data_IF_419398832280
#
_entry.id   IF_419398832280
#
_cell.length_a   1.000
_cell.length_b   1.000
_cell.length_c   1.000
_cell.angle_alpha   90.00
_cell.angle_beta   90.00
_cell.angle_gamma   90.00
#
_symmetry.space_group_name_H-M   'P 1'
#
loop_
_entity.id
_entity.type
_entity.pdbx_description
1 polymer ?
#
# COMPACT_ATOMS: atom_id res chain seq x y z
N UNK A 1 -40.11 -22.39 3.60
CA UNK A 1 -38.70 -22.11 4.64
C UNK A 1 -37.93 -22.73 3.78
N UNK A 2 -37.10 -21.99 2.77
CA UNK A 2 -35.97 -23.39 2.70
C UNK A 2 -34.51 -22.87 3.54
N UNK A 3 -34.48 -24.26 4.09
CA UNK A 3 -33.27 -24.51 4.77
C UNK A 3 -32.18 -24.61 3.79
N UNK A 4 -31.05 -23.96 3.53
CA UNK A 4 -29.88 -24.01 2.89
C UNK A 4 -29.58 -24.73 3.43
N UNK A 5 -29.49 -26.35 3.24
CA UNK A 5 -28.15 -27.39 3.77
C UNK A 5 -27.20 -27.17 3.83
N UNK A 6 -26.34 -27.58 5.06
CA UNK A 6 -25.11 -28.32 5.06
C UNK A 6 -23.93 -28.05 3.71
N UNK A 7 -24.72 -29.25 2.56
CA UNK A 7 -24.08 -29.26 1.34
C UNK A 7 -23.34 -27.20 0.29
N UNK A 8 -24.83 -26.57 0.89
CA UNK A 8 -24.93 -25.61 0.06
C UNK A 8 -23.67 -24.21 1.05
N UNK A 9 -23.59 -24.76 1.76
CA UNK A 9 -22.27 -24.05 3.18
C UNK A 9 -20.99 -24.27 2.81
N UNK A 10 -21.14 -25.69 2.74
CA UNK A 10 -19.88 -26.04 2.03
C UNK A 10 -19.09 -25.50 0.56
N UNK A 11 -19.97 -25.71 -0.34
CA UNK A 11 -20.02 -25.40 -2.12
C UNK A 11 -19.32 -23.96 -1.58
N UNK A 12 -20.38 -22.75 -0.86
CA UNK A 12 -19.56 -21.74 -0.75
C UNK A 12 -18.56 -21.41 -0.18
N UNK A 13 -18.13 -21.76 1.21
CA UNK A 13 -17.18 -22.27 1.77
C UNK A 13 -15.79 -22.52 0.41
N UNK A 14 -15.90 -23.52 -0.23
CA UNK A 14 -14.76 -23.96 -1.31
C UNK A 14 -14.65 -22.91 -2.38
N UNK A 15 -15.74 -22.23 -2.60
CA UNK A 15 -16.16 -21.19 -3.45
C UNK A 15 -15.05 -19.80 -3.03
N UNK A 16 -15.40 -19.52 -1.97
CA UNK A 16 -14.58 -18.05 -1.48
C UNK A 16 -13.02 -19.06 -1.23
N UNK A 17 -12.77 -20.01 -0.74
CA UNK A 17 -11.66 -20.08 -0.69
C UNK A 17 -10.80 -20.00 -1.90
N UNK A 18 -11.27 -20.55 -2.84
CA UNK A 18 -10.19 -20.63 -4.05
C UNK A 18 -10.25 -18.82 -4.39
N UNK A 19 -11.47 -18.67 -4.10
CA UNK A 19 -11.25 -16.99 -4.46
C UNK A 19 -10.50 -16.43 -3.59
N UNK A 20 -10.08 -16.60 -2.43
CA UNK A 20 -9.45 -15.67 -1.65
C UNK A 20 -7.81 -16.11 -1.96
N UNK A 21 -7.73 -17.77 -2.59
CA UNK A 21 -5.88 -18.30 -2.83
C UNK A 21 -5.77 -17.25 -4.01
N UNK A 22 -6.78 -17.20 -5.53
CA UNK A 22 -6.35 -16.59 -6.51
C UNK A 22 -6.01 -14.97 -6.02
N UNK A 23 -7.05 -14.54 -5.36
CA UNK A 23 -6.52 -12.94 -4.72
C UNK A 23 -5.03 -12.80 -4.43
N UNK A 24 -4.87 -13.96 -3.25
CA UNK A 24 -3.65 -13.53 -2.55
C UNK A 24 -2.55 -13.77 -3.61
N UNK A 25 -2.50 -14.66 -4.43
CA UNK A 25 -1.44 -15.13 -5.51
C UNK A 25 -1.27 -13.93 -6.62
N UNK A 26 -2.57 -13.52 -7.07
CA UNK A 26 -2.28 -11.85 -7.69
C UNK A 26 -1.41 -10.91 -6.60
N UNK A 27 -1.99 -10.57 -5.89
CA UNK A 27 -1.18 -9.32 -4.94
C UNK A 27 0.18 -9.69 -4.41
N UNK A 28 0.25 -10.37 -4.53
CA UNK A 28 1.96 -11.03 -4.42
C UNK A 28 2.67 -11.24 -5.28
N UNK A 29 2.34 -11.43 -6.75
CA UNK A 29 3.18 -11.74 -7.83
C UNK A 29 3.53 -10.22 -8.02
N UNK A 30 2.59 -8.88 -7.99
CA UNK A 30 3.08 -7.82 -8.21
C UNK A 30 4.12 -7.18 -7.39
N UNK A 31 4.46 -7.79 -6.64
CA UNK A 31 5.16 -7.47 -5.59
C UNK A 31 6.82 -8.24 -5.50
N UNK A 32 6.61 -9.14 -5.49
CA UNK A 32 7.50 -10.21 -5.90
C UNK A 32 8.95 -10.04 -6.51
N UNK A 33 10.21 -10.21 -6.48
CA UNK A 33 11.46 -10.05 -7.17
C UNK A 33 11.18 -11.24 -8.31
N UNK A 34 11.80 -10.37 -9.08
CA UNK A 34 12.15 -11.49 -10.53
C UNK A 34 12.78 -11.97 -10.01
N UNK A 35 14.23 -11.43 -9.28
CA UNK A 35 15.48 -12.37 -9.09
C UNK A 35 16.00 -11.61 -7.62
N UNK A 36 17.18 -12.62 -7.21
CA UNK A 36 17.71 -12.24 -6.00
C UNK A 36 18.60 -10.80 -5.97
N UNK A 37 19.33 -10.30 -7.20
CA UNK A 37 19.77 -9.04 -7.54
C UNK A 37 18.52 -7.71 -7.11
N UNK A 38 17.48 -7.94 -7.98
CA UNK A 38 16.13 -7.39 -7.31
C UNK A 38 15.57 -6.83 -6.17
N UNK A 39 15.82 -8.29 -5.60
CA UNK A 39 15.38 -8.66 -3.93
C UNK A 39 16.57 -6.96 -3.25
N UNK A 40 17.35 -7.04 -3.85
CA UNK A 40 18.74 -6.65 -3.03
C UNK A 40 19.01 -5.13 -3.57
N UNK A 41 18.03 -4.85 -4.44
CA UNK A 41 17.77 -3.12 -5.30
C UNK A 41 17.10 -2.10 -3.99
N UNK A 42 18.11 -1.01 -3.67
CA UNK A 42 17.66 -0.15 -2.86
C UNK A 42 16.70 0.59 -3.85
N UNK A 43 16.46 0.74 -4.84
CA UNK A 43 16.08 1.50 -5.40
C UNK A 43 14.36 1.40 -5.10
N UNK A 44 14.22 0.39 -5.05
CA UNK A 44 13.04 -0.48 -4.93
C UNK A 44 12.48 -0.92 -3.22
N UNK A 45 13.38 -0.23 -2.31
CA UNK A 45 12.83 0.04 -0.79
C UNK A 45 12.52 0.86 -0.24
N UNK A 46 11.81 1.17 1.02
CA UNK A 46 11.25 1.93 1.60
C UNK A 46 11.77 1.33 2.86
N UNK A 47 12.28 2.65 4.17
CA UNK A 47 12.50 2.17 4.97
C UNK A 47 11.40 3.05 5.93
N UNK A 48 11.75 2.01 7.09
CA UNK A 48 10.11 2.46 7.97
C UNK A 48 10.90 2.24 9.38
N UNK A 49 11.05 3.38 9.72
CA UNK A 49 11.44 3.38 11.43
C UNK A 49 11.18 2.52 12.61
N UNK A 50 11.13 1.71 12.89
CA UNK A 50 10.64 0.74 14.29
C UNK A 50 10.35 1.65 15.28
N UNK A 51 9.23 1.35 15.85
CA UNK A 51 9.13 2.24 16.86
C UNK A 51 9.50 1.40 18.50
N UNK A 52 10.01 3.18 19.04
CA UNK A 52 10.68 3.35 20.00
C UNK A 52 10.00 3.50 21.30
N UNK A 53 10.14 3.03 22.39
CA UNK A 53 9.04 3.56 23.14
C UNK A 53 9.85 4.93 24.61
N UNK A 54 10.81 5.04 24.01
CA UNK A 54 12.15 5.58 24.78
C UNK A 54 12.79 6.96 23.79
N UNK A 55 11.62 6.70 22.43
CA UNK A 55 12.02 7.95 21.74
C UNK A 55 10.77 9.51 22.51
N UNK A 56 11.88 10.83 22.50
CA UNK A 56 11.01 11.62 22.83
C UNK A 56 10.30 12.35 21.70
N UNK A 57 10.21 12.21 20.37
CA UNK A 57 9.60 12.40 19.44
C UNK A 57 8.44 11.95 19.35
N UNK A 58 8.20 10.41 19.04
CA UNK A 58 7.38 9.57 19.36
C UNK A 58 6.30 10.44 20.15
N UNK A 59 6.86 10.19 21.63
CA UNK A 59 5.96 10.51 22.71
C UNK A 59 5.11 12.24 22.35
N UNK A 60 5.96 13.24 21.95
CA UNK A 60 5.86 14.30 21.75
C UNK A 60 4.68 14.49 20.43
N UNK A 61 4.79 13.27 19.43
CA UNK A 61 3.53 13.31 18.33
C UNK A 61 2.23 12.47 19.08
N UNK A 62 2.54 12.24 20.00
CA UNK A 62 1.64 11.46 21.03
C UNK A 62 0.89 9.70 20.22
N UNK A 63 2.17 9.14 19.77
CA UNK A 63 1.65 7.99 19.38
C UNK A 63 1.58 6.83 20.38
N UNK A 64 1.40 6.05 20.94
CA UNK A 64 0.38 5.42 21.95
C UNK A 64 0.88 4.43 21.66
N UNK A 65 1.17 3.53 20.51
CA UNK A 65 1.17 2.33 19.82
C UNK A 65 2.28 2.44 18.85
N UNK A 66 2.57 1.01 18.35
CA UNK A 66 3.41 1.06 17.04
C UNK A 66 2.83 0.96 15.76
N UNK A 67 1.67 0.14 15.66
CA UNK A 67 0.58 0.29 14.88
C UNK A 67 0.31 1.87 14.14
N UNK A 68 -0.25 2.75 15.66
CA UNK A 68 -0.23 4.14 14.88
C UNK A 68 0.96 4.72 14.09
N UNK A 69 1.93 4.46 14.86
CA UNK A 69 3.43 4.81 14.27
C UNK A 69 3.52 4.46 12.96
N UNK A 70 3.47 3.41 12.45
CA UNK A 70 3.36 2.67 11.53
C UNK A 70 2.74 3.25 10.22
N UNK A 71 1.19 3.09 10.86
CA UNK A 71 0.20 3.55 10.15
C UNK A 71 0.24 5.28 9.06
N UNK A 72 1.11 6.10 10.14
CA UNK A 72 0.92 7.79 9.37
C UNK A 72 2.71 7.44 8.70
N UNK A 73 3.58 6.60 9.00
CA UNK A 73 4.48 6.19 8.05
C UNK A 73 4.00 5.95 6.60
N UNK A 74 3.47 5.03 6.44
CA UNK A 74 2.83 4.36 5.43
C UNK A 74 2.35 5.41 4.55
N UNK A 75 1.04 5.66 5.39
CA UNK A 75 0.31 7.02 4.78
C UNK A 75 1.15 7.77 3.86
N UNK A 76 1.94 8.73 4.78
CA UNK A 76 2.93 9.48 4.26
C UNK A 76 3.99 9.12 2.76
N UNK A 77 4.42 8.10 2.58
CA UNK A 77 5.07 7.45 1.84
C UNK A 77 4.19 7.08 0.27
N UNK A 78 2.65 6.30 0.34
CA UNK A 78 1.96 6.26 0.34
C UNK A 78 1.52 7.95 -0.62
N UNK A 79 1.14 8.96 -0.14
CA UNK A 79 0.94 9.54 -0.27
C UNK A 79 2.11 10.70 -1.66
N UNK A 80 2.99 10.74 -1.08
CA UNK A 80 4.12 10.93 -1.57
C UNK A 80 4.57 9.87 -2.74
N UNK A 81 4.64 8.91 -3.14
CA UNK A 81 4.84 7.91 -4.09
C UNK A 81 3.76 7.98 -5.15
N UNK A 82 2.52 8.65 -4.35
CA UNK A 82 1.42 8.59 -5.56
C UNK A 82 1.69 9.99 -6.11
N UNK A 83 2.18 10.74 -5.52
CA UNK A 83 2.40 12.42 -6.51
C UNK A 83 3.74 12.16 -7.21
N UNK A 84 4.39 11.51 -6.56
CA UNK A 84 5.76 11.35 -7.92
C UNK A 84 5.40 10.75 -8.65
N UNK A 85 4.83 9.28 -8.40
CA UNK A 85 4.07 8.72 -10.20
C UNK A 85 3.24 10.03 -11.03
N UNK A 86 2.58 10.13 -10.39
CA UNK A 86 1.69 11.58 -11.14
C UNK A 86 2.51 12.53 -11.96
N UNK A 87 3.44 13.04 -11.15
CA UNK A 87 4.24 14.21 -11.77
C UNK A 87 5.05 13.23 -13.05
N UNK A 88 5.71 12.31 -13.07
CA UNK A 88 6.55 11.32 -13.61
C UNK A 88 5.54 10.87 -14.97
N UNK A 89 4.39 10.77 -14.58
CA UNK A 89 3.65 10.44 -16.02
C UNK A 89 2.91 11.56 -17.17
N UNK A 90 2.73 12.43 -16.21
CA UNK A 90 2.48 13.93 -16.80
C UNK A 90 3.63 14.42 -17.80
N UNK A 91 4.75 14.40 -17.23
CA UNK A 91 6.02 14.45 -18.23
C UNK A 91 5.78 13.86 -19.48
N UNK A 92 5.62 12.58 -19.60
CA UNK A 92 6.03 11.36 -20.46
C UNK A 92 4.40 11.57 -21.21
N UNK A 93 3.12 11.78 -20.85
CA UNK A 93 2.43 11.60 -21.82
C UNK A 93 1.45 12.39 -21.49
N UNK A 94 0.92 13.04 -22.93
CA UNK A 94 -0.31 14.27 -23.17
C UNK A 94 -1.59 13.33 -22.56
N UNK A 95 -1.68 12.15 -22.33
CA UNK A 95 -2.78 11.82 -21.72
C UNK A 95 -2.87 10.82 -20.24
N UNK A 96 -2.96 11.59 -19.13
CA UNK A 96 -3.31 11.21 -17.80
C UNK A 96 -4.44 10.81 -18.13
N UNK A 97 -4.57 9.36 -17.17
CA UNK A 97 -5.01 8.33 -17.13
C UNK A 97 -6.53 8.95 -16.59
N UNK A 98 -7.52 8.03 -16.86
CA UNK A 98 -8.70 8.62 -16.29
C UNK A 98 -9.07 8.38 -14.72
N UNK A 99 -8.24 7.86 -14.22
CA UNK A 99 -8.06 7.65 -12.91
C UNK A 99 -7.36 8.95 -12.18
N UNK A 100 -6.18 9.02 -12.74
CA UNK A 100 -5.44 10.21 -12.31
C UNK A 100 -5.93 11.75 -12.16
N UNK A 101 -6.48 12.03 -13.55
CA UNK A 101 -7.30 13.25 -13.63
C UNK A 101 -8.11 13.37 -12.32
N UNK A 102 -8.84 13.36 -11.85
CA UNK A 102 -9.38 13.86 -10.67
C UNK A 102 -8.67 13.89 -9.30
N UNK A 103 -7.26 13.53 -9.71
CA UNK A 103 -5.87 14.24 -8.00
C UNK A 103 -5.41 15.44 -9.18
N UNK A 104 -5.36 15.61 -9.96
CA UNK A 104 -4.73 17.19 -11.04
C UNK A 104 -5.84 17.54 -10.76
N UNK A 105 -5.25 19.34 -9.85
CA UNK A 105 -6.04 20.55 -10.31
C UNK A 105 -6.02 21.04 -11.12
N UNK A 106 -7.14 22.38 -11.68
CA UNK A 106 -6.92 22.93 -12.69
C UNK A 106 -5.34 23.65 -13.12
N UNK A 107 -4.93 23.82 -11.86
CA UNK A 107 -3.83 24.46 -12.04
C UNK A 107 -2.40 23.38 -12.28
N UNK A 108 -2.78 22.35 -12.50
CA UNK A 108 -1.87 21.36 -12.65
C UNK A 108 -1.26 21.17 -11.00
N UNK A 109 -1.43 21.10 -10.01
CA UNK A 109 -1.31 21.02 -8.84
C UNK A 109 -2.06 19.37 -8.55
N UNK A 110 -1.00 18.40 -8.35
CA UNK A 110 -1.30 17.59 -7.70
C UNK A 110 -1.77 17.36 -6.57
N UNK A 111 -3.02 16.89 -6.07
CA UNK A 111 -3.62 16.51 -4.74
C UNK A 111 -3.79 16.16 -4.25
N UNK A 112 -3.21 14.41 -3.62
CA UNK A 112 -3.67 13.51 -3.20
C UNK A 112 -4.48 13.68 -1.75
N UNK A 113 -5.58 13.45 -1.54
CA UNK A 113 -6.10 13.20 0.06
C UNK A 113 -6.57 12.22 0.30
N UNK A 114 -5.36 10.75 0.94
CA UNK A 114 -5.61 9.82 1.46
C UNK A 114 -6.66 9.66 3.01
N UNK A 115 -6.70 8.88 3.58
CA UNK A 115 -8.09 8.94 4.62
C UNK A 115 -7.04 8.73 5.89
N UNK A 116 -7.10 9.20 6.89
CA UNK A 116 -6.12 9.03 8.23
C UNK A 116 -6.19 7.83 8.51
N UNK A 117 -7.22 6.84 8.35
CA UNK A 117 -7.34 5.37 8.92
C UNK A 117 -7.20 4.45 7.20
N UNK A 118 -6.65 3.44 7.93
CA UNK A 118 -6.61 1.89 7.26
C UNK A 118 -8.11 1.30 6.90
N UNK A 119 -8.52 0.92 6.19
CA UNK A 119 -10.05 0.47 6.00
C UNK A 119 -9.98 -1.41 5.55
N UNK A 120 -8.38 -1.59 5.64
CA UNK A 120 -8.25 -2.93 5.77
C UNK A 120 -6.81 -2.93 6.30
N UNK A 121 -6.32 -4.26 6.92
CA UNK A 121 -5.09 -4.67 7.39
C UNK A 121 -5.18 -5.99 7.36
N UNK A 122 -3.78 -6.88 6.53
CA UNK A 122 -3.99 -8.23 6.65
C UNK A 122 -2.26 -8.35 6.42
N UNK A 123 -2.18 -8.81 7.47
CA UNK A 123 -0.63 -9.72 7.74
C UNK A 123 -0.86 -11.21 7.40
N UNK A 124 0.39 -11.66 6.57
CA UNK A 124 0.22 -13.10 6.33
C UNK A 124 1.58 -13.38 6.05
N UNK A 125 2.08 -14.21 5.59
CA UNK A 125 3.40 -15.01 5.42
C UNK A 125 3.81 -15.32 4.04
N UNK A 126 4.53 -14.89 3.20
CA UNK A 126 4.40 -15.19 1.90
C UNK A 126 6.30 -16.10 1.36
N UNK A 127 5.93 -17.10 0.76
CA UNK A 127 7.26 -17.40 0.00
C UNK A 127 7.53 -16.63 -0.59
N UNK A 128 8.96 -16.74 -0.74
CA UNK A 128 10.28 -15.59 -1.59
C UNK A 128 10.77 -16.50 -2.53
N UNK A 129 10.41 -17.11 -3.78
CA UNK A 129 11.43 -17.78 -4.46
C UNK A 129 12.59 -17.76 -4.62
N UNK A 130 12.72 -16.69 -5.29
CA UNK A 130 13.64 -15.58 -5.76
C UNK A 130 15.06 -15.78 -5.07
N UNK A 131 14.86 -15.77 -3.85
CA UNK A 131 15.97 -16.26 -2.77
C UNK A 131 16.10 -17.29 -2.34
N UNK A 132 15.61 -18.40 -1.85
CA UNK A 132 15.31 -19.71 -1.70
C UNK A 132 13.49 -20.41 -1.73
N UNK A 133 13.40 -21.41 -2.15
CA UNK A 133 12.23 -22.15 -1.61
C UNK A 133 11.62 -22.15 -0.40
N UNK A 134 12.63 -22.15 1.09
CA UNK A 134 12.09 -22.27 2.20
C UNK A 134 11.86 -20.57 2.46
N UNK A 135 12.79 -19.63 1.88
CA UNK A 135 12.12 -18.31 2.72
C UNK A 135 10.76 -17.80 2.69
N UNK A 136 10.18 -17.52 3.76
CA UNK A 136 8.96 -16.64 4.20
C UNK A 136 9.30 -15.52 4.79
N UNK A 137 8.95 -14.21 4.55
CA UNK A 137 8.71 -13.06 4.71
C UNK A 137 7.19 -12.48 5.08
N UNK A 138 7.51 -11.81 5.84
CA UNK A 138 6.31 -10.93 6.17
C UNK A 138 5.51 -10.44 5.38
N UNK A 139 4.38 -10.75 5.18
CA UNK A 139 3.21 -10.07 4.13
C UNK A 139 1.99 -9.10 4.57
N UNK A 140 2.49 -7.51 3.87
CA UNK A 140 1.00 -7.07 4.92
C UNK A 140 0.43 -6.81 3.75
N UNK A 141 -0.80 -6.87 3.20
CA UNK A 141 -1.71 -5.87 2.52
C UNK A 141 -2.72 -4.83 3.19
N UNK A 142 -2.80 -3.49 2.72
CA UNK A 142 -3.75 -2.89 3.29
C UNK A 142 -4.44 -1.98 2.11
N UNK A 143 -5.47 -1.22 2.59
CA UNK A 143 -6.31 -0.16 2.13
C UNK A 143 -6.79 0.83 2.57
N UNK A 144 -6.55 2.09 2.19
CA UNK A 144 -6.55 3.45 2.19
C UNK A 144 -7.65 4.48 1.25
N UNK A 145 -8.56 4.74 1.98
CA UNK A 145 -9.42 5.42 0.74
C UNK A 145 -9.11 6.72 0.35
N UNK A 146 -8.95 7.36 -0.63
CA UNK A 146 -8.77 8.45 -1.11
C UNK A 146 -9.97 9.22 -1.56
N UNK A 147 -10.00 10.76 -0.91
CA UNK A 147 -11.27 11.32 -1.83
C UNK A 147 -10.20 12.39 -2.40
N UNK A 148 -11.66 13.65 -3.02
CA UNK A 148 -11.00 14.06 -3.80
C UNK A 148 -10.60 16.13 -3.09
N UNK A 149 -10.95 16.14 -1.89
CA UNK A 149 -11.06 16.90 -1.27
C UNK A 149 -10.64 16.44 0.82
N UNK A 150 -9.92 17.71 0.93
CA UNK A 150 -9.53 17.43 3.03
C UNK A 150 -10.98 17.53 3.78
N UNK A 151 -11.87 18.24 2.90
CA UNK A 151 -13.17 18.85 3.54
C UNK A 151 -14.00 17.70 4.14
N UNK A 152 -13.71 17.47 5.40
CA UNK A 152 -14.54 16.31 5.46
C UNK A 152 -15.87 15.82 5.36
N UNK A 153 -16.91 17.39 5.03
CA UNK A 153 -18.63 17.17 5.14
C UNK A 153 -18.39 17.67 3.41
N UNK A 154 -17.55 17.81 2.71
CA UNK A 154 -17.76 17.69 1.19
C UNK A 154 -16.99 17.18 0.27
N UNK A 155 -16.38 16.44 0.85
CA UNK A 155 -15.24 15.63 0.14
C UNK A 155 -16.34 13.90 -0.43
N UNK A 156 -15.63 14.10 -1.51
CA UNK A 156 -16.62 12.37 -2.09
C UNK A 156 -15.43 11.57 -2.39
N UNK A 157 -15.62 10.29 -1.89
CA UNK A 157 -14.58 9.16 -2.66
C UNK A 157 -14.33 8.87 -3.14
N UNK A 158 -13.04 9.19 -3.87
CA UNK A 158 -12.44 8.72 -5.44
C UNK A 158 -12.95 7.35 -5.43
N UNK A 159 -11.99 6.55 -4.50
CA UNK A 159 -11.63 4.57 -4.88
C UNK A 159 -10.71 4.83 -3.32
N UNK A 160 -9.67 3.68 -3.49
CA UNK A 160 -9.06 3.20 -2.31
C UNK A 160 -7.87 2.52 -3.14
N UNK A 161 -6.36 3.20 -2.64
CA UNK A 161 -5.25 2.57 -2.80
C UNK A 161 -4.71 1.84 -1.92
N UNK A 162 -5.09 0.54 -2.54
CA UNK A 162 -4.17 -0.96 -2.42
C UNK A 162 -2.78 -0.65 -2.67
N UNK A 163 -2.27 -0.98 -0.89
CA UNK A 163 -0.81 -1.26 -0.67
C UNK A 163 -0.46 -2.67 -0.06
N UNK A 164 0.52 -3.17 -0.79
CA UNK A 164 1.13 -4.10 -0.81
C UNK A 164 2.59 -3.80 -0.49
N UNK A 165 3.43 -4.84 1.04
CA UNK A 165 4.11 -4.45 1.43
C UNK A 165 4.73 -5.73 1.80
N UNK A 166 6.05 -6.11 1.44
CA UNK A 166 6.83 -7.45 0.87
C UNK A 166 8.12 -6.81 2.22
N UNK A 167 7.88 -7.46 3.89
CA UNK A 167 9.18 -7.34 4.50
C UNK A 167 10.55 -7.95 3.38
N UNK A 168 11.31 -7.03 3.74
CA UNK A 168 13.22 -7.41 3.59
C UNK A 168 13.51 -7.77 5.06
N UNK A 169 14.48 -9.20 5.30
CA UNK A 169 15.19 -9.02 6.79
C UNK A 169 16.31 -8.44 6.41
N UNK A 170 16.57 -7.45 7.32
CA UNK A 170 17.14 -6.47 7.60
C UNK A 170 17.88 -6.66 9.40
N UNK A 171 19.49 -6.62 9.44
CA UNK A 171 20.07 -6.97 11.02
C UNK A 171 19.86 -5.50 11.28
N UNK A 172 19.68 -4.52 10.62
CA UNK A 172 19.02 -3.41 12.07
C UNK A 172 17.85 -3.81 12.95
N UNK A 173 18.24 -3.34 13.71
CA UNK A 173 17.69 -3.54 14.93
C UNK A 173 16.39 -2.26 14.59
N UNK A 174 16.82 -1.24 14.05
CA UNK A 174 16.17 0.10 14.32
C UNK A 174 15.05 0.56 13.39
N UNK A 175 15.12 -0.36 12.26
CA UNK A 175 14.79 0.38 10.84
C UNK A 175 14.40 -1.16 10.10
N UNK A 176 12.77 -0.96 9.45
CA UNK A 176 12.28 -1.87 8.83
C UNK A 176 12.48 -1.80 7.66
N UNK A 177 13.28 -2.24 6.46
CA UNK A 177 13.21 -2.48 4.92
C UNK A 177 11.77 -3.36 4.27
N UNK A 178 10.98 -2.55 3.45
CA UNK A 178 9.54 -3.01 3.05
C UNK A 178 10.13 -2.47 1.02
N UNK A 179 10.00 -3.93 0.23
CA UNK A 179 9.59 -3.70 -1.01
C UNK A 179 8.01 -2.94 -0.54
N UNK A 180 7.35 -2.00 -1.67
CA UNK A 180 5.56 -1.71 -1.96
C UNK A 180 5.54 -1.51 -3.61
N UNK A 181 4.48 -1.70 -3.23
CA UNK A 181 3.06 -1.91 -4.61
C UNK A 181 2.30 -1.10 -4.09
N UNK A 182 1.93 -0.20 -4.85
CA UNK A 182 0.15 0.81 -4.69
C UNK A 182 -0.61 0.25 -5.83
N UNK A 183 -1.26 0.43 -5.68
CA UNK A 183 -2.49 0.46 -6.60
C UNK A 183 -3.74 0.78 -6.53
N UNK A 184 -3.91 1.67 -7.35
CA UNK A 184 -5.20 2.89 -7.30
C UNK A 184 -6.21 2.30 -7.97
N UNK A 185 -7.55 1.81 -6.85
CA UNK A 185 -8.96 1.29 -7.35
C UNK A 185 -10.24 2.60 -7.44
N UNK A 186 -10.32 2.39 -8.49
CA UNK A 186 -11.56 3.34 -8.40
C UNK A 186 -12.48 2.84 -7.50
N UNK A 187 -13.89 3.81 -6.89
CA UNK A 187 -14.92 3.65 -6.14
C UNK A 187 -15.96 3.69 -7.58
N UNK A 188 -16.47 2.73 -7.40
CA UNK A 188 -18.01 2.38 -8.43
C UNK A 188 -18.73 2.52 -9.80
N UNK A 189 -17.35 1.28 -9.81
CA UNK A 189 -17.69 1.49 -12.30
C UNK A 189 -17.78 -0.47 -11.78
N UNK A 190 -18.56 -0.94 -12.38
CA UNK A 190 -18.91 -2.07 -12.94
C UNK A 190 -17.41 -2.41 -14.08
N UNK A 191 -16.34 -3.37 -14.05
CA UNK A 191 -15.04 -3.09 -14.49
C UNK A 191 -14.52 -2.02 -13.96
N UNK A 192 -13.88 -1.73 -12.73
CA UNK A 192 -13.61 -0.55 -12.52
C UNK A 192 -12.24 -0.79 -12.97
N UNK A 193 -11.56 0.57 -13.33
CA UNK A 193 -10.48 1.18 -14.10
C UNK A 193 -9.02 0.64 -12.89
N UNK A 194 -8.24 0.02 -13.02
CA UNK A 194 -7.45 -0.19 -12.06
C UNK A 194 -6.09 0.34 -12.42
N UNK A 195 -5.00 1.05 -11.66
CA UNK A 195 -4.14 1.54 -12.26
C UNK A 195 -2.85 1.00 -11.09
N UNK A 196 -1.64 0.20 -11.95
CA UNK A 196 -0.78 -0.64 -11.21
C UNK A 196 0.34 0.52 -11.08
N UNK A 197 0.60 1.58 -9.72
CA UNK A 197 1.72 1.99 -9.89
C UNK A 197 2.83 1.31 -9.88
N UNK A 198 3.99 1.01 -11.01
CA UNK A 198 4.83 0.08 -10.81
C UNK A 198 6.29 0.62 -9.88
N UNK A 199 6.61 0.02 -9.60
CA UNK A 199 8.16 0.10 -8.54
C UNK A 199 9.05 1.52 -8.66
N UNK A 200 8.49 2.54 -8.51
CA UNK A 200 9.38 3.99 -8.67
C UNK A 200 10.43 3.56 -7.92
N UNK A 201 11.65 4.95 -8.24
CA UNK A 201 13.00 4.81 -7.72
C UNK A 201 12.94 4.96 -6.08
N UNK A 202 13.15 4.09 -5.13
CA UNK A 202 12.85 4.00 -3.58
C UNK A 202 13.66 5.18 -2.66
N UNK A 203 12.39 5.73 -1.91
CA UNK A 203 12.93 6.68 -1.00
C UNK A 203 13.37 6.51 0.31
N UNK A 204 14.21 6.94 1.09
CA UNK A 204 14.46 6.71 2.09
C UNK A 204 13.78 8.09 3.08
N UNK A 205 13.14 7.54 4.08
CA UNK A 205 12.06 8.45 4.59
C UNK A 205 13.46 8.47 6.10
N UNK A 206 14.64 9.78 6.16
CA UNK A 206 14.98 10.38 7.32
C UNK A 206 14.04 10.56 8.44
N UNK A 207 14.37 9.92 9.75
CA UNK A 207 13.62 10.49 10.84
C UNK A 207 13.27 12.12 11.05
N UNK A 208 13.86 12.68 10.07
CA UNK A 208 13.47 14.27 10.13
C UNK A 208 12.85 15.04 9.41
N UNK A 209 11.81 13.88 8.74
CA UNK A 209 10.28 14.60 8.28
C UNK A 209 9.05 14.90 8.76
N UNK A 210 9.33 14.26 10.15
CA UNK A 210 8.50 14.43 11.44
C UNK A 210 8.12 16.05 11.83
N UNK A 211 9.73 16.42 11.08
CA UNK A 211 9.75 18.33 11.87
C UNK A 211 10.10 18.98 10.08
N UNK A 212 9.03 18.99 10.07
CA UNK A 212 8.58 20.44 9.23
C UNK A 212 7.08 20.81 8.94
#
# INVERSE_FOLDING_TARGET
>A
MITLGPPLGVGAWLLRRQYERSEYNKSIKGILPTSQEDFEKQSQRIRVARYDETDVDTVLEGFDNQFQYFQKQILEIVEKRIVDYIAVSETKSDTISKLLRPLVDENKQVTVHLGSDFETFVTTKAEVPAVSDDTFVEFTKLSVPYFNSKNTQKRTRLGVAEVSLLEIPSKEEQVQDFRIAITLVQYKQWGAAKEHIDVLPGQEIQKSSFCE
#
